data_IF_630972883581
#
_entry.id   IF_630972883581
#
_cell.length_a   1.000
_cell.length_b   1.000
_cell.length_c   1.000
_cell.angle_alpha   90.00
_cell.angle_beta   90.00
_cell.angle_gamma   90.00
#
_symmetry.space_group_name_H-M   'P 1'
#
loop_
_entity.id
_entity.type
_entity.pdbx_description
1 polymer ?
#
# COMPACT_ATOMS: atom_id res chain seq x y z
N UNK A 1 -12.90 -27.35 4.66
CA UNK A 1 -11.33 -26.78 5.16
C UNK A 1 -12.03 -25.45 5.57
N UNK A 2 -12.13 -24.82 6.22
CA UNK A 2 -12.87 -23.37 6.70
C UNK A 2 -11.55 -22.59 7.56
N UNK A 3 -11.16 -21.93 6.72
CA UNK A 3 -10.31 -20.70 6.97
C UNK A 3 -10.81 -19.70 8.07
N UNK A 4 -10.50 -20.10 9.28
CA UNK A 4 -10.79 -19.27 10.16
C UNK A 4 -10.23 -17.43 9.47
N UNK A 5 -11.35 -16.43 9.43
CA UNK A 5 -10.94 -15.23 9.18
C UNK A 5 -10.25 -14.89 10.25
N UNK A 6 -8.68 -14.24 10.04
CA UNK A 6 -7.76 -13.72 10.99
C UNK A 6 -8.92 -12.75 11.88
N UNK A 7 -9.05 -12.84 13.37
CA UNK A 7 -9.81 -12.02 14.46
C UNK A 7 -8.99 -10.82 14.10
N UNK A 8 -9.66 -8.97 13.36
CA UNK A 8 -8.77 -8.14 13.41
C UNK A 8 -8.75 -7.39 14.42
N UNK A 9 -7.26 -7.30 14.67
CA UNK A 9 -6.64 -6.87 15.87
C UNK A 9 -7.53 -5.50 16.18
N UNK A 10 -7.78 -5.28 17.62
CA UNK A 10 -8.12 -3.37 17.40
C UNK A 10 -6.84 -2.60 17.44
N UNK A 11 -6.94 -1.35 16.61
CA UNK A 11 -5.80 -1.02 16.05
C UNK A 11 -5.02 -0.33 17.83
N UNK A 12 -5.67 -0.32 18.98
CA UNK A 12 -5.40 0.83 19.80
C UNK A 12 -3.98 -0.10 20.51
N UNK A 13 -3.93 -1.18 21.05
CA UNK A 13 -3.14 -1.67 21.24
C UNK A 13 -1.37 -2.03 20.61
N UNK A 14 -1.79 -2.08 19.25
CA UNK A 14 -0.99 -1.86 18.35
C UNK A 14 0.16 -0.56 18.58
N UNK A 15 -0.76 0.98 18.42
CA UNK A 15 -0.11 1.80 18.32
C UNK A 15 0.56 2.17 19.74
N UNK A 16 0.55 1.34 20.89
CA UNK A 16 1.25 1.51 21.88
C UNK A 16 2.35 0.72 21.90
N UNK A 17 2.41 -0.48 21.23
CA UNK A 17 3.39 -1.46 21.17
C UNK A 17 4.87 -1.09 20.22
N UNK A 18 3.93 -0.07 19.23
CA UNK A 18 4.87 0.58 17.84
C UNK A 18 6.01 2.14 18.07
N UNK A 19 4.76 2.39 19.33
CA UNK A 19 5.31 4.16 19.61
C UNK A 19 4.78 4.76 18.81
N UNK A 20 4.06 4.43 18.17
CA UNK A 20 3.07 5.15 16.84
C UNK A 20 2.22 5.81 17.19
N UNK A 21 1.96 7.04 16.81
CA UNK A 21 0.89 8.20 16.99
C UNK A 21 -0.42 7.92 15.76
N UNK A 22 -1.21 7.81 16.26
CA UNK A 22 -2.57 7.74 15.13
C UNK A 22 -3.24 9.11 14.61
N UNK A 23 -3.09 9.39 13.47
CA UNK A 23 -3.16 10.63 12.75
C UNK A 23 -4.30 10.82 11.59
N UNK A 24 -5.13 11.42 12.60
CA UNK A 24 -6.40 11.75 11.33
C UNK A 24 -6.20 13.44 10.19
N UNK A 25 -6.77 12.82 8.98
CA UNK A 25 -6.69 14.08 8.00
C UNK A 25 -7.98 15.08 8.73
N UNK A 26 -7.99 16.22 8.31
CA UNK A 26 -8.79 17.30 8.49
C UNK A 26 -10.06 17.23 7.87
N UNK A 27 -11.50 17.27 8.36
CA UNK A 27 -12.41 17.22 7.98
C UNK A 27 -12.46 17.93 6.55
N UNK A 28 -12.98 17.53 5.83
CA UNK A 28 -13.19 18.40 4.20
C UNK A 28 -11.87 18.73 3.48
N UNK A 29 -10.55 17.86 3.67
CA UNK A 29 -9.49 18.36 3.01
C UNK A 29 -9.15 17.04 2.63
N UNK A 30 -9.51 16.65 1.87
CA UNK A 30 -8.77 15.16 1.20
C UNK A 30 -7.70 15.31 -0.04
N UNK A 31 -7.14 16.98 0.30
CA UNK A 31 -5.57 16.84 -0.47
C UNK A 31 -4.66 16.30 0.50
N UNK A 32 -5.19 15.92 1.95
CA UNK A 32 -3.97 15.68 2.60
C UNK A 32 -3.87 14.19 2.10
N UNK A 33 -4.63 13.24 1.89
CA UNK A 33 -4.20 12.29 0.80
C UNK A 33 -4.00 11.91 -0.33
N UNK A 34 -3.64 12.82 -0.66
CA UNK A 34 -3.04 12.82 -2.46
C UNK A 34 -1.95 11.99 -2.57
N UNK A 35 -0.90 11.11 -1.58
CA UNK A 35 -0.40 10.25 -1.88
C UNK A 35 -1.05 9.25 -1.25
N UNK A 36 -1.80 8.84 -0.76
CA UNK A 36 -2.20 7.06 -0.85
C UNK A 36 -3.21 7.13 -2.19
N UNK A 37 -3.79 8.29 -2.34
CA UNK A 37 -5.13 8.20 -3.77
C UNK A 37 -4.25 7.93 -4.98
N UNK A 38 -3.07 8.50 -5.29
CA UNK A 38 -2.14 8.50 -6.19
C UNK A 38 -1.51 7.05 -6.39
N UNK A 39 -1.12 6.28 -5.19
CA UNK A 39 -0.53 5.13 -5.18
C UNK A 39 -1.97 4.11 -5.17
N UNK A 40 -3.07 4.51 -4.64
CA UNK A 40 -4.01 3.39 -4.95
C UNK A 40 -4.64 3.51 -6.20
N UNK A 41 -4.45 4.42 -7.15
CA UNK A 41 -4.79 4.41 -8.41
C UNK A 41 -3.96 4.09 -9.31
N UNK A 42 -2.43 3.79 -9.21
CA UNK A 42 -1.09 2.93 -9.62
C UNK A 42 -1.99 1.76 -9.86
N UNK A 43 -2.05 1.08 -8.59
CA UNK A 43 -2.25 -0.31 -8.05
C UNK A 43 -3.82 -0.81 -8.66
N UNK A 44 -4.44 -0.31 -8.93
CA UNK A 44 -5.67 -0.20 -9.27
C UNK A 44 -5.10 -0.24 -10.93
N UNK A 45 -4.59 0.23 -11.79
CA UNK A 45 -4.30 0.46 -12.66
C UNK A 45 -3.57 -0.95 -13.43
N UNK A 46 -2.36 -1.01 -12.50
CA UNK A 46 -1.20 -1.79 -12.80
C UNK A 46 -1.49 -3.15 -12.34
N UNK A 47 -2.08 -3.37 -11.24
CA UNK A 47 -2.20 -4.56 -10.57
C UNK A 47 -3.90 -5.34 -10.88
N UNK A 48 -4.73 -4.43 -10.30
CA UNK A 48 -6.44 -4.76 -10.14
C UNK A 48 -6.73 -5.32 -11.50
N UNK A 49 -6.91 -4.30 -12.51
CA UNK A 49 -6.85 -4.53 -13.50
C UNK A 49 -6.24 -5.12 -14.40
N UNK A 50 -4.95 -5.43 -14.21
CA UNK A 50 -4.32 -5.68 -15.54
C UNK A 50 -4.09 -7.44 -15.72
N UNK A 51 -5.24 -8.19 -14.64
CA UNK A 51 -5.35 -9.42 -15.21
C UNK A 51 -6.36 -10.01 -14.67
N UNK A 52 -6.99 -11.20 -15.24
CA UNK A 52 -8.40 -11.93 -14.60
C UNK A 52 -7.57 -12.42 -13.49
N UNK A 53 -8.48 -12.72 -11.69
CA UNK A 53 -7.43 -13.49 -11.22
C UNK A 53 -9.18 -14.57 -10.81
N UNK A 54 -8.65 -15.96 -10.60
CA UNK A 54 -9.73 -16.80 -10.30
C UNK A 54 -9.94 -17.24 -8.90
N UNK A 55 -9.09 -16.38 -7.94
CA UNK A 55 -8.89 -16.89 -6.32
C UNK A 55 -8.17 -15.40 -6.01
N UNK A 56 -8.83 -15.28 -4.74
CA UNK A 56 -8.22 -14.27 -3.94
C UNK A 56 -6.84 -14.57 -3.43
N UNK A 57 -6.47 -15.77 -3.71
CA UNK A 57 -5.24 -16.18 -2.68
C UNK A 57 -4.23 -15.84 -3.45
N UNK A 58 -4.72 -16.52 -5.32
CA UNK A 58 -3.67 -15.49 -6.20
C UNK A 58 -3.68 -14.62 -6.40
N UNK A 59 -4.23 -13.50 -6.12
CA UNK A 59 -4.43 -12.48 -6.26
C UNK A 59 -3.49 -11.89 -4.95
N UNK A 60 -3.71 -12.65 -4.00
CA UNK A 60 -2.87 -11.57 -2.89
C UNK A 60 -1.28 -11.89 -3.30
N UNK A 61 -1.24 -13.34 -3.63
CA UNK A 61 0.43 -13.81 -3.56
C UNK A 61 1.25 -12.96 -4.98
N UNK A 62 0.17 -12.37 -5.87
CA UNK A 62 0.60 -12.05 -6.95
C UNK A 62 1.06 -10.52 -6.56
N UNK A 63 0.05 -9.57 -5.42
CA UNK A 63 0.31 -8.50 -5.08
C UNK A 63 1.96 -8.44 -4.61
N UNK A 64 2.40 -9.23 -4.08
CA UNK A 64 3.93 -8.76 -3.23
C UNK A 64 5.17 -8.90 -4.55
N UNK A 65 4.55 -9.31 -4.89
CA UNK A 65 5.47 -9.22 -6.17
C UNK A 65 5.30 -7.89 -6.84
N UNK A 66 4.30 -7.54 -6.90
CA UNK A 66 3.77 -5.86 -7.68
C UNK A 66 4.40 -4.62 -6.53
N UNK A 67 4.29 -5.06 -5.53
CA UNK A 67 4.72 -4.15 -4.72
C UNK A 67 6.12 -4.14 -4.38
N UNK A 68 6.96 -4.68 -4.55
CA UNK A 68 7.81 -5.08 -4.45
C UNK A 68 8.76 -4.06 -5.92
N UNK A 69 8.54 -4.41 -6.93
CA UNK A 69 8.23 -3.65 -8.05
C UNK A 69 8.19 -2.51 -7.85
N UNK A 70 7.08 -2.08 -7.77
CA UNK A 70 6.64 -0.43 -7.29
C UNK A 70 7.49 0.00 -6.81
N UNK A 71 8.03 -0.39 -5.24
CA UNK A 71 8.69 0.64 -4.59
C UNK A 71 9.90 0.23 -4.83
N UNK A 72 10.81 -0.32 -5.45
CA UNK A 72 12.16 -0.52 -5.80
C UNK A 72 12.48 -0.61 -7.00
N UNK A 73 11.81 -0.84 -8.18
CA UNK A 73 12.28 -0.88 -10.19
C UNK A 73 11.17 0.28 -10.42
N UNK A 74 9.96 0.11 -10.19
CA UNK A 74 9.49 1.30 -11.02
C UNK A 74 10.02 2.88 -10.82
N UNK A 75 10.01 3.15 -12.22
CA UNK A 75 10.47 4.52 -12.71
C UNK A 75 9.41 5.55 -12.31
N UNK A 76 9.46 6.71 -11.70
CA UNK A 76 8.32 7.46 -11.44
C UNK A 76 8.66 9.02 -12.16
N UNK A 77 8.21 9.40 -12.95
CA UNK A 77 8.36 10.77 -13.13
C UNK A 77 8.57 11.72 -12.29
N UNK A 78 7.67 11.88 -11.68
CA UNK A 78 7.70 12.73 -10.58
C UNK A 78 8.92 12.68 -9.84
N UNK A 79 9.62 11.63 -9.75
CA UNK A 79 10.68 11.42 -9.09
C UNK A 79 12.07 11.63 -10.30
N UNK A 80 12.18 12.19 -11.13
CA UNK A 80 13.29 11.81 -11.88
C UNK A 80 13.51 10.52 -12.72
N UNK A 81 12.60 9.96 -12.74
CA UNK A 81 12.48 8.04 -13.28
C UNK A 81 13.43 7.53 -12.12
N UNK A 82 13.36 8.15 -11.18
CA UNK A 82 13.66 6.74 -9.72
C UNK A 82 12.99 6.39 -9.08
N UNK A 83 13.12 4.95 -8.46
CA UNK A 83 11.78 4.27 -7.49
C UNK A 83 11.50 4.93 -6.20
N UNK A 84 10.24 4.89 -5.56
CA UNK A 84 9.61 5.47 -4.90
C UNK A 84 11.23 5.61 -3.07
N UNK A 85 11.70 3.99 -3.34
CA UNK A 85 12.64 3.87 -2.31
C UNK A 85 13.92 4.85 -1.81
N UNK A 86 14.19 5.32 -3.36
CA UNK A 86 15.34 6.28 -3.86
C UNK A 86 15.18 7.57 -3.10
N UNK A 87 14.31 8.06 -2.46
CA UNK A 87 13.44 8.99 -1.31
C UNK A 87 13.86 8.44 0.26
N UNK A 88 13.96 7.76 0.66
CA UNK A 88 14.44 7.18 1.82
C UNK A 88 15.56 7.34 2.45
N UNK A 89 15.33 8.36 3.62
CA UNK A 89 16.96 7.97 3.94
C UNK A 89 17.47 6.32 4.62
N UNK A 90 18.36 6.17 4.90
CA UNK A 90 19.04 4.82 5.14
C UNK A 90 18.56 5.33 6.49
N UNK A 91 18.36 4.19 7.45
CA UNK A 91 18.40 4.15 8.85
C UNK A 91 19.59 3.92 9.82
#
# INVERSE_FOLDING_TARGET
MTSASPTATPVGPLKSALGARHIFIRPHCPWQNGKVERFNRSLQTEWVYRQIFTSNADRSAALVLWFENYSTGRRHTALGGLSPISRLSPT
#
